data_IF_572126661290
#
_entry.id   IF_572126661290
#
_cell.length_a   1.000
_cell.length_b   1.000
_cell.length_c   1.000
_cell.angle_alpha   90.00
_cell.angle_beta   90.00
_cell.angle_gamma   90.00
#
_symmetry.space_group_name_H-M   'P 1'
#
loop_
_entity.id
_entity.type
_entity.pdbx_description
1 polymer ?
#
# COMPACT_ATOMS: atom_id res chain seq x y z
N UNK A 1 29.75 15.52 20.81
CA UNK A 1 29.53 14.27 20.42
C UNK A 1 28.36 14.70 19.13
N UNK A 2 27.69 15.16 19.24
CA UNK A 2 26.48 15.81 18.03
C UNK A 2 26.73 16.44 17.02
N UNK A 3 27.08 17.38 17.34
CA UNK A 3 28.44 17.96 15.97
C UNK A 3 29.44 17.62 15.44
N UNK A 4 30.39 16.66 16.31
CA UNK A 4 31.61 16.45 15.31
C UNK A 4 30.88 14.85 14.66
N UNK A 5 29.92 14.10 14.91
CA UNK A 5 29.21 13.19 13.99
C UNK A 5 28.65 13.77 12.56
N UNK A 6 28.03 15.00 12.96
CA UNK A 6 27.56 15.40 11.85
C UNK A 6 28.30 15.98 10.76
N UNK A 7 29.74 16.79 11.32
CA UNK A 7 31.09 16.62 10.50
C UNK A 7 32.30 15.52 9.68
N UNK A 8 31.84 14.78 9.97
CA UNK A 8 32.52 13.07 9.69
C UNK A 8 31.79 12.64 8.73
N UNK A 9 29.92 12.48 8.98
CA UNK A 9 29.18 11.39 8.41
C UNK A 9 27.93 12.15 7.77
N UNK A 10 28.06 13.43 6.85
CA UNK A 10 26.62 14.15 7.18
C UNK A 10 25.64 13.03 6.26
N UNK A 11 25.99 12.14 5.20
CA UNK A 11 24.59 11.36 4.92
C UNK A 11 24.57 10.23 5.87
N UNK A 12 25.68 9.63 6.62
CA UNK A 12 25.06 8.52 7.67
C UNK A 12 23.42 9.15 8.19
N UNK A 13 24.04 10.36 8.95
CA UNK A 13 23.07 11.04 9.87
C UNK A 13 21.66 10.66 9.39
N UNK A 14 21.38 11.68 7.98
CA UNK A 14 20.17 11.70 7.37
C UNK A 14 19.90 10.38 6.59
N UNK A 15 20.53 9.86 6.78
CA UNK A 15 19.70 8.32 6.28
C UNK A 15 19.22 7.73 7.10
N UNK A 16 19.99 8.13 8.20
CA UNK A 16 19.20 7.36 10.30
C UNK A 16 18.43 8.11 10.00
N UNK A 17 18.10 9.23 10.14
CA UNK A 17 17.40 10.45 10.42
C UNK A 17 15.80 10.06 9.52
N UNK A 18 16.15 9.90 8.23
CA UNK A 18 15.22 9.07 7.01
C UNK A 18 14.43 7.94 7.71
N UNK A 19 15.44 7.01 8.18
CA UNK A 19 14.77 5.50 8.10
C UNK A 19 14.25 5.32 9.40
N UNK A 20 14.03 6.66 10.53
CA UNK A 20 13.14 6.92 11.73
C UNK A 20 11.91 6.93 11.73
N UNK A 21 12.03 8.42 10.77
CA UNK A 21 10.80 9.13 10.36
C UNK A 21 10.05 7.86 9.41
N UNK A 22 10.46 7.04 8.25
CA UNK A 22 9.61 6.08 7.48
C UNK A 22 9.13 5.03 8.68
N UNK A 23 9.83 4.22 9.81
CA UNK A 23 9.31 3.65 10.75
C UNK A 23 8.50 4.25 11.45
N UNK A 24 8.82 5.61 12.02
CA UNK A 24 7.68 6.52 12.54
C UNK A 24 5.80 6.48 11.75
N UNK A 25 6.59 6.90 10.55
CA UNK A 25 5.03 6.88 9.64
C UNK A 25 4.70 5.17 9.48
N UNK A 26 5.08 4.00 9.64
CA UNK A 26 4.62 2.84 9.40
C UNK A 26 3.46 2.52 10.86
N UNK A 27 4.13 3.66 12.03
CA UNK A 27 3.63 3.05 13.32
C UNK A 27 2.23 4.03 13.90
N UNK A 28 2.35 5.76 13.37
CA UNK A 28 1.41 6.51 12.84
C UNK A 28 0.29 6.65 11.79
N UNK A 29 0.85 6.27 10.94
CA UNK A 29 -0.13 6.54 9.80
C UNK A 29 -1.07 5.63 9.95
N UNK A 30 -2.24 5.70 10.38
CA UNK A 30 -3.60 4.57 10.16
C UNK A 30 -4.16 4.73 9.04
N UNK A 31 -5.39 4.73 8.94
CA UNK A 31 -6.12 4.28 7.95
C UNK A 31 -6.18 5.02 6.34
N UNK A 32 -6.62 4.56 5.43
CA UNK A 32 -6.27 5.44 4.25
C UNK A 32 -7.76 5.79 3.87
N UNK A 33 -8.72 5.73 4.59
CA UNK A 33 -10.11 6.39 4.46
C UNK A 33 -10.48 7.51 5.70
N UNK A 34 -8.88 7.55 6.62
CA UNK A 34 -9.41 8.79 7.91
C UNK A 34 -9.12 10.26 6.58
N UNK A 35 -10.15 10.85 7.46
CA UNK A 35 -10.41 12.84 6.99
C UNK A 35 -9.08 13.09 7.09
N UNK A 36 -8.34 12.96 8.61
CA UNK A 36 -6.88 13.43 8.71
C UNK A 36 -6.10 13.48 7.81
N UNK A 37 -5.75 12.12 7.86
CA UNK A 37 -4.66 11.63 6.95
C UNK A 37 -4.49 12.41 5.48
N UNK A 38 -6.08 12.35 4.77
CA UNK A 38 -6.75 12.85 3.37
C UNK A 38 -6.36 14.35 3.52
N UNK A 39 -7.13 15.11 4.73
CA UNK A 39 -6.39 16.85 4.94
C UNK A 39 -5.12 17.02 5.17
N UNK A 40 -4.29 16.06 5.77
CA UNK A 40 -2.73 16.28 6.12
C UNK A 40 -1.80 16.22 4.75
N UNK A 41 -2.36 14.88 3.91
CA UNK A 41 -1.83 15.00 2.53
C UNK A 41 -2.37 16.21 1.29
N UNK A 42 -3.58 16.26 1.49
CA UNK A 42 -3.92 17.51 0.80
C UNK A 42 -3.18 18.86 0.81
N UNK A 43 -2.94 19.27 2.21
CA UNK A 43 -1.94 20.56 2.64
C UNK A 43 -0.43 20.00 2.16
N UNK A 44 -0.41 18.81 2.64
CA UNK A 44 1.09 19.09 1.89
C UNK A 44 1.10 18.89 1.16
N UNK A 45 -0.12 18.31 -0.09
CA UNK A 45 0.62 18.33 -1.74
C UNK A 45 0.50 20.00 -2.30
N UNK A 46 -1.07 20.70 -2.08
CA UNK A 46 -0.51 22.07 -2.00
C UNK A 46 0.68 22.74 -1.79
N UNK A 47 1.05 22.60 -0.56
CA UNK A 47 2.11 23.54 0.20
C UNK A 47 3.14 23.22 -0.83
N UNK A 48 3.27 21.53 -1.60
CA UNK A 48 4.92 21.37 -2.12
C UNK A 48 4.31 22.02 -3.90
N UNK A 49 3.40 22.10 -4.28
CA UNK A 49 2.87 22.83 -5.16
C UNK A 49 3.07 24.33 -5.23
N UNK A 50 3.18 24.59 -4.25
CA UNK A 50 3.09 26.37 -3.55
C UNK A 50 4.43 26.06 -3.31
N UNK A 51 5.52 25.60 -2.98
CA UNK A 51 6.80 26.24 -2.74
C UNK A 51 7.47 25.71 -4.04
N UNK A 52 7.46 24.81 -4.98
CA UNK A 52 7.51 24.58 -6.04
C UNK A 52 7.53 26.07 -7.23
N UNK A 53 6.31 26.37 -7.13
CA UNK A 53 5.61 27.99 -7.77
C UNK A 53 6.75 28.76 -7.41
N UNK A 54 7.25 29.19 -6.10
CA UNK A 54 8.11 30.05 -5.33
C UNK A 54 9.76 30.10 -5.15
N UNK A 55 10.28 29.26 -5.90
CA UNK A 55 11.10 28.87 -6.09
C UNK A 55 12.47 29.83 -6.54
N UNK A 56 11.91 30.16 -7.82
CA UNK A 56 12.70 31.37 -8.19
C UNK A 56 11.96 32.50 -7.82
N UNK A 57 11.50 32.78 -7.10
CA UNK A 57 10.53 34.40 -6.47
C UNK A 57 11.73 34.55 -4.97
N UNK A 58 12.22 35.57 -5.21
CA UNK A 58 12.93 35.69 -4.06
C UNK A 58 11.74 37.17 -2.98
N UNK A 59 11.34 36.25 -1.55
CA UNK A 59 10.74 37.15 -0.59
C UNK A 59 11.32 38.72 -0.39
N UNK A 60 10.76 39.86 -0.94
CA UNK A 60 11.18 41.20 -0.72
C UNK A 60 10.63 41.40 0.89
N UNK A 61 9.80 40.22 1.53
CA UNK A 61 9.38 40.95 2.98
C UNK A 61 10.50 40.24 4.54
N UNK A 62 10.85 41.14 4.73
CA UNK A 62 11.77 41.42 5.96
C UNK A 62 11.84 40.11 7.01
N UNK A 63 10.74 39.85 7.38
CA UNK A 63 10.46 38.97 8.78
C UNK A 63 10.48 37.19 7.85
N UNK A 64 10.35 37.47 6.83
CA UNK A 64 9.67 35.61 5.75
C UNK A 64 10.87 35.86 5.20
N UNK A 65 12.09 36.33 4.93
CA UNK A 65 13.35 36.41 4.51
C UNK A 65 13.96 34.93 4.61
N UNK A 66 13.68 34.29 6.08
CA UNK A 66 14.56 32.88 6.38
C UNK A 66 13.79 31.86 5.63
N UNK A 67 11.99 32.58 5.27
CA UNK A 67 11.61 31.07 4.43
C UNK A 67 12.71 30.89 2.74
N UNK A 68 12.73 31.76 2.55
CA UNK A 68 13.47 31.98 1.19
C UNK A 68 14.83 30.81 1.45
N UNK A 69 15.37 30.49 2.00
CA UNK A 69 16.74 29.88 2.79
C UNK A 69 16.54 28.55 3.37
N UNK A 70 15.18 27.96 3.38
CA UNK A 70 14.86 27.08 3.67
C UNK A 70 14.14 26.61 2.77
N UNK A 71 13.08 27.30 1.75
CA UNK A 71 12.42 26.82 0.59
C UNK A 71 12.56 25.46 -0.29
N UNK A 72 13.68 25.34 -0.49
CA UNK A 72 14.34 24.31 -1.26
C UNK A 72 14.32 22.95 -0.20
N UNK A 73 14.33 22.96 1.06
CA UNK A 73 14.68 21.66 2.16
C UNK A 73 12.75 21.56 2.42
N UNK A 74 12.01 22.32 2.63
CA UNK A 74 10.71 22.79 2.87
C UNK A 74 10.25 21.61 1.57
N UNK A 75 10.42 21.71 0.18
CA UNK A 75 10.04 21.63 -0.92
C UNK A 75 10.82 19.87 -0.58
N UNK A 76 11.14 19.22 -0.50
CA UNK A 76 11.81 18.06 -0.09
C UNK A 76 11.29 17.47 1.16
N UNK A 77 11.26 17.95 2.41
CA UNK A 77 10.48 17.66 2.96
C UNK A 77 9.31 17.35 2.99
N UNK A 78 8.61 18.14 1.72
CA UNK A 78 6.86 17.81 1.87
C UNK A 78 7.14 16.86 0.89
N UNK A 79 7.90 16.68 0.29
CA UNK A 79 7.60 15.01 -1.28
C UNK A 79 7.99 14.35 -0.49
N UNK A 80 9.16 14.67 0.60
CA UNK A 80 9.59 12.94 1.56
C UNK A 80 8.30 12.46 1.85
N UNK A 81 7.52 13.31 2.70
CA UNK A 81 6.47 12.91 3.65
C UNK A 81 5.04 12.13 3.15
N UNK A 82 5.07 13.00 2.20
CA UNK A 82 3.97 12.44 0.99
C UNK A 82 4.44 11.01 0.53
N UNK A 83 5.57 11.16 -0.36
CA UNK A 83 5.89 9.67 -0.76
C UNK A 83 6.30 8.70 0.49
N UNK A 84 6.66 9.14 1.84
CA UNK A 84 6.21 7.86 2.82
C UNK A 84 5.15 7.15 2.96
N UNK A 85 4.16 8.41 3.12
CA UNK A 85 2.96 7.91 3.68
C UNK A 85 2.40 7.10 2.26
N UNK A 86 2.78 7.21 0.59
CA UNK A 86 1.67 6.53 -0.43
C UNK A 86 2.52 5.09 -0.26
N UNK A 87 3.98 4.59 -0.11
CA UNK A 87 4.72 3.90 -0.10
C UNK A 87 3.88 3.20 0.96
N UNK A 88 3.86 3.37 2.13
CA UNK A 88 2.83 2.54 3.48
C UNK A 88 1.89 2.64 2.90
N UNK A 89 1.25 3.00 1.93
CA UNK A 89 -0.85 3.00 1.78
C UNK A 89 -0.17 1.84 0.71
N UNK A 90 0.88 1.97 -0.29
CA UNK A 90 0.87 1.36 -1.18
C UNK A 90 1.28 -0.30 -0.93
N UNK A 91 2.25 -0.80 0.14
CA UNK A 91 2.62 -1.94 0.62
C UNK A 91 1.51 -2.67 1.64
N UNK A 92 0.61 -1.86 2.30
CA UNK A 92 -0.71 -2.15 3.05
C UNK A 92 -1.52 -2.67 1.75
N UNK A 93 -1.75 -2.24 0.75
CA UNK A 93 -2.62 -2.39 0.28
C UNK A 93 -2.69 -3.83 -0.96
N UNK A 94 -1.21 -4.26 -0.97
CA UNK A 94 -1.12 -5.39 -1.70
C UNK A 94 -0.32 -7.00 -1.46
N UNK A 95 0.13 -7.67 -2.00
CA UNK A 95 0.79 -8.59 -2.08
C UNK A 95 2.24 -7.67 -2.32
N UNK A 96 3.34 -7.93 -1.48
CA UNK A 96 4.86 -7.64 -2.08
C UNK A 96 4.83 -8.11 -3.04
N UNK A 97 4.89 -9.49 -3.85
CA UNK A 97 5.73 -10.54 -4.62
C UNK A 97 4.85 -9.49 -5.57
N UNK A 98 3.59 -9.15 -5.56
CA UNK A 98 3.13 -8.79 -7.09
C UNK A 98 3.86 -7.12 -7.43
N UNK A 99 3.82 -6.54 -6.09
CA UNK A 99 3.68 -5.12 -6.49
C UNK A 99 5.24 -4.47 -6.38
N UNK A 100 6.10 -5.38 -5.79
CA UNK A 100 7.81 -5.32 -5.34
C UNK A 100 8.51 -4.34 -6.33
N UNK A 101 8.36 -4.31 -7.45
CA UNK A 101 8.47 -3.40 -8.77
C UNK A 101 8.18 -2.08 -8.51
N UNK A 102 7.02 -1.52 -8.40
CA UNK A 102 6.32 -0.43 -8.16
C UNK A 102 6.78 0.13 -6.54
N UNK A 103 6.53 -0.62 -5.35
CA UNK A 103 6.87 -0.37 -3.98
C UNK A 103 8.34 -0.14 -4.24
N UNK A 104 9.12 -0.52 -5.03
CA UNK A 104 10.79 -0.27 -4.94
C UNK A 104 11.51 1.05 -5.38
N UNK A 105 10.34 1.33 -6.55
CA UNK A 105 10.40 2.54 -7.48
C UNK A 105 10.37 3.99 -6.44
N UNK A 106 8.81 3.49 -5.94
CA UNK A 106 8.65 4.41 -4.87
C UNK A 106 9.45 5.22 -3.80
N UNK A 107 10.05 3.52 -3.20
CA UNK A 107 11.19 3.81 -1.77
C UNK A 107 12.44 4.18 -2.54
N UNK A 108 12.74 3.82 -3.59
CA UNK A 108 14.16 4.53 -4.46
C UNK A 108 13.93 6.31 -4.38
N UNK A 109 12.76 6.43 -5.23
CA UNK A 109 12.05 7.85 -5.22
C UNK A 109 12.06 8.13 -3.67
N UNK A 110 11.86 8.31 -2.97
CA UNK A 110 12.03 8.41 -1.47
C UNK A 110 13.38 8.97 -0.97
N UNK A 111 14.19 7.68 -1.35
CA UNK A 111 15.94 7.96 -0.42
C UNK A 111 16.41 8.69 -1.40
N UNK A 112 16.12 8.71 -3.11
CA UNK A 112 16.80 9.66 -3.98
C UNK A 112 15.95 11.31 -3.15
N UNK A 113 15.02 11.71 -3.49
CA UNK A 113 14.40 12.74 -2.59
C UNK A 113 14.78 13.42 -1.15
N UNK A 114 15.97 12.54 -0.58
CA UNK A 114 16.51 13.08 0.75
C UNK A 114 18.16 12.91 0.12
N UNK A 115 18.60 12.76 -0.70
CA UNK A 115 20.02 12.72 -1.38
C UNK A 115 20.48 14.27 -1.70
N UNK A 116 21.70 15.12 -0.60
CA UNK A 116 22.09 16.41 -1.38
C UNK A 116 22.10 16.38 -2.85
N UNK A 117 22.57 15.66 -3.26
CA UNK A 117 22.82 15.51 -5.07
C UNK A 117 21.63 16.04 -5.68
N UNK A 118 20.71 15.17 -5.21
CA UNK A 118 19.09 15.36 -5.78
C UNK A 118 18.63 16.60 -5.76
N UNK A 119 18.94 16.89 -4.50
CA UNK A 119 18.23 18.34 -4.19
C UNK A 119 18.56 19.43 -4.66
N UNK A 120 19.44 19.31 -5.35
CA UNK A 120 20.22 20.20 -5.97
C UNK A 120 20.15 20.27 -7.78
N UNK A 121 19.12 19.40 -8.24
CA UNK A 121 19.01 18.73 -9.34
C UNK A 121 18.16 19.72 -10.03
N UNK A 122 17.93 20.10 -11.31
CA UNK A 122 16.78 21.16 -12.32
C UNK A 122 15.62 21.18 -11.45
N UNK A 123 14.75 21.89 -12.52
CA UNK A 123 13.52 22.24 -12.06
C UNK A 123 12.63 21.40 -12.93
N UNK A 124 13.04 20.57 -13.65
CA UNK A 124 12.36 19.20 -14.30
C UNK A 124 12.18 18.11 -13.46
N UNK A 125 13.25 17.41 -12.77
CA UNK A 125 13.15 16.41 -11.73
C UNK A 125 12.21 16.86 -10.86
N UNK A 126 12.21 17.82 -10.20
CA UNK A 126 11.09 18.57 -8.79
C UNK A 126 9.80 18.40 -9.95
N UNK A 127 9.76 18.76 -10.68
CA UNK A 127 8.62 18.64 -11.51
C UNK A 127 7.91 17.28 -11.91
N UNK A 128 8.78 16.53 -12.19
CA UNK A 128 8.28 14.87 -12.04
C UNK A 128 8.13 14.24 -10.53
N UNK A 129 8.97 14.47 -9.62
CA UNK A 129 8.59 14.46 -8.34
C UNK A 129 6.77 14.84 -7.71
N UNK A 130 6.75 15.90 -7.82
CA UNK A 130 5.43 16.54 -7.70
C UNK A 130 4.34 15.75 -8.69
N UNK A 131 4.55 15.83 -9.76
CA UNK A 131 3.43 14.67 -10.58
C UNK A 131 3.53 13.14 -9.95
N UNK A 132 4.91 12.56 -9.64
CA UNK A 132 4.24 11.63 -9.02
C UNK A 132 3.26 11.30 -7.84
N UNK A 133 4.18 12.66 -7.02
CA UNK A 133 3.25 12.70 -5.72
C UNK A 133 1.38 12.96 -6.27
N UNK A 134 1.34 13.81 -6.86
CA UNK A 134 -0.25 14.00 -7.67
C UNK A 134 -1.15 13.20 -8.07
N UNK A 135 -0.18 12.13 -8.84
CA UNK A 135 -0.80 10.97 -9.43
C UNK A 135 -1.20 10.03 -8.26
N UNK A 136 -0.10 9.78 -7.56
CA UNK A 136 -0.20 9.01 -6.65
C UNK A 136 -1.35 9.30 -5.68
N UNK A 137 -1.51 10.41 -4.86
CA UNK A 137 -2.80 10.85 -4.41
C UNK A 137 -3.77 11.18 -5.09
N UNK A 138 -4.30 10.96 -6.18
CA UNK A 138 -5.13 10.80 -6.94
C UNK A 138 -5.70 9.51 -7.03
N UNK A 139 -4.74 8.62 -7.35
CA UNK A 139 -5.11 7.04 -7.46
C UNK A 139 -5.54 6.67 -5.89
N UNK A 140 -4.89 7.25 -5.11
CA UNK A 140 -5.15 6.64 -3.78
C UNK A 140 -6.63 7.63 -3.26
N UNK A 141 -6.75 8.44 -3.32
CA UNK A 141 -7.63 9.16 -2.49
C UNK A 141 -9.36 9.25 -3.71
N UNK A 142 -9.13 9.16 -4.72
CA UNK A 142 -10.41 9.25 -5.60
C UNK A 142 -11.05 8.17 -5.63
N UNK A 143 -10.52 6.71 -5.44
CA UNK A 143 -11.50 5.54 -4.90
C UNK A 143 -11.85 5.43 -3.68
N UNK A 144 -11.14 6.00 -2.61
CA UNK A 144 -11.54 5.87 -1.34
C UNK A 144 -12.60 7.23 -0.81
N UNK A 145 -12.58 8.42 -1.97
CA UNK A 145 -13.85 9.17 -1.90
C UNK A 145 -15.14 8.97 -2.63
N UNK A 146 -15.00 8.25 -3.28
CA UNK A 146 -16.11 7.89 -4.36
C UNK A 146 -16.22 6.39 -4.18
N UNK A 147 -16.21 5.98 -2.85
CA UNK A 147 -16.05 4.11 -2.74
C UNK A 147 -16.19 2.89 -4.03
N UNK A 148 -15.26 3.66 -4.79
CA UNK A 148 -15.11 2.40 -5.90
C UNK A 148 -13.68 2.30 -6.10
N UNK A 149 -13.67 1.18 -6.75
CA UNK A 149 -12.56 0.67 -6.98
C UNK A 149 -12.48 0.35 -8.41
N UNK A 150 -11.08 -0.29 -9.12
CA UNK A 150 -10.75 -1.06 -10.62
C UNK A 150 -10.25 0.18 -11.49
N UNK A 151 -10.32 -0.54 -13.00
CA UNK A 151 -10.11 -0.02 -14.16
C UNK A 151 -10.52 1.06 -14.28
N UNK A 152 -11.89 1.50 -14.39
CA UNK A 152 -12.73 2.76 -14.52
C UNK A 152 -11.93 3.83 -13.67
N UNK A 153 -12.18 3.21 -12.42
CA UNK A 153 -11.44 4.75 -11.36
C UNK A 153 -9.79 4.89 -11.19
N UNK A 154 -9.51 3.51 -11.67
CA UNK A 154 -8.11 4.34 -12.02
C UNK A 154 -7.44 5.50 -13.18
N UNK A 155 -8.38 4.94 -14.26
CA UNK A 155 -8.28 5.73 -15.79
C UNK A 155 -8.63 7.08 -15.16
N UNK A 156 -9.95 7.14 -14.47
CA UNK A 156 -10.32 8.74 -14.15
C UNK A 156 -9.36 9.48 -13.17
N UNK A 157 -8.92 8.82 -12.26
CA UNK A 157 -7.97 8.97 -11.38
C UNK A 157 -6.78 9.93 -12.27
N UNK A 158 -5.62 9.18 -12.91
CA UNK A 158 -4.67 9.12 -13.65
C UNK A 158 -4.82 10.50 -14.94
N UNK A 159 -5.94 10.35 -15.60
CA UNK A 159 -6.52 11.35 -16.33
C UNK A 159 -6.50 12.87 -15.66
N UNK A 160 -7.39 12.76 -14.35
CA UNK A 160 -7.81 13.47 -13.91
C UNK A 160 -6.15 14.49 -13.43
N UNK A 161 -5.30 13.76 -12.72
CA UNK A 161 -3.90 14.02 -12.27
C UNK A 161 -3.24 14.61 -13.09
N UNK A 162 -3.54 13.99 -14.39
CA UNK A 162 -2.50 14.62 -15.92
C UNK A 162 -2.64 15.96 -16.02
N UNK A 163 -4.15 16.07 -15.96
CA UNK A 163 -4.61 17.31 -16.44
C UNK A 163 -4.23 18.25 -15.68
N UNK A 164 -4.90 18.22 -14.35
CA UNK A 164 -4.54 19.22 -12.83
C UNK A 164 -3.05 19.81 -13.22
N UNK A 165 -2.05 19.82 -13.56
CA UNK A 165 -0.89 20.49 -13.27
C UNK A 165 -0.54 20.89 -14.76
N UNK A 166 -0.58 20.84 -15.91
CA UNK A 166 -0.56 21.25 -17.07
C UNK A 166 -1.84 22.56 -17.00
N UNK A 167 -2.42 22.28 -16.61
CA UNK A 167 -4.02 23.52 -16.81
C UNK A 167 -3.59 24.28 -15.80
N UNK A 168 -3.09 23.84 -14.67
CA UNK A 168 -2.54 25.17 -13.49
C UNK A 168 -1.11 25.89 -14.09
N UNK A 169 -0.16 25.23 -14.92
CA UNK A 169 0.86 26.03 -15.67
C UNK A 169 0.44 26.93 -16.54
N UNK A 170 -0.29 25.71 -17.29
CA UNK A 170 -0.97 27.39 -18.85
C UNK A 170 -1.55 28.56 -18.13
N UNK A 171 -2.57 28.32 -17.22
CA UNK A 171 -3.28 29.26 -16.88
C UNK A 171 -2.81 30.29 -16.09
N UNK A 172 -1.40 30.23 -15.26
CA UNK A 172 -0.09 31.21 -14.88
C UNK A 172 0.79 31.45 -15.77
N UNK A 173 0.79 30.39 -17.13
CA UNK A 173 1.66 31.41 -18.15
C UNK A 173 3.19 30.47 -17.66
N UNK A 174 3.60 29.86 -16.85
CA UNK A 174 4.76 29.42 -16.21
C UNK A 174 5.13 28.89 -17.13
N UNK A 175 6.78 29.21 -17.31
CA UNK A 175 8.02 28.88 -18.37
C UNK A 175 7.81 27.51 -18.56
N UNK A 176 7.36 26.59 -17.85
CA UNK A 176 7.52 25.28 -17.40
C UNK A 176 6.21 24.33 -18.21
N UNK A 177 5.62 25.38 -18.85
CA UNK A 177 3.71 24.33 -19.10
C UNK A 177 4.26 22.90 -19.88
N UNK A 178 5.29 23.08 -20.93
CA UNK A 178 5.63 22.76 -21.77
C UNK A 178 6.46 20.90 -21.29
N UNK A 179 7.24 21.27 -20.33
CA UNK A 179 7.65 20.42 -19.64
C UNK A 179 6.92 19.57 -18.93
N UNK A 180 5.73 20.14 -18.16
CA UNK A 180 4.70 19.64 -17.03
C UNK A 180 4.03 19.10 -18.05
N UNK A 181 3.46 19.07 -19.39
CA UNK A 181 2.69 18.63 -20.38
C UNK A 181 3.31 17.38 -20.45
N UNK A 182 4.32 17.11 -20.79
CA UNK A 182 5.32 16.17 -21.05
C UNK A 182 5.60 15.37 -20.23
N UNK A 183 5.69 15.86 -18.83
CA UNK A 183 6.27 14.82 -17.80
C UNK A 183 4.63 14.34 -17.03
N UNK A 184 3.60 15.10 -17.29
CA UNK A 184 1.98 14.76 -16.80
C UNK A 184 1.92 13.51 -17.89
N UNK A 185 2.36 12.87 -18.87
CA UNK A 185 2.24 12.02 -19.87
C UNK A 185 2.90 10.89 -19.61
N UNK A 186 3.95 11.32 -19.57
CA UNK A 186 5.32 10.16 -19.55
C UNK A 186 4.79 9.70 -18.54
N UNK A 187 4.66 10.46 -16.97
CA UNK A 187 3.70 9.54 -16.02
C UNK A 187 2.98 9.21 -15.49
N UNK A 188 1.87 9.61 -16.79
CA UNK A 188 0.26 8.71 -16.93
C UNK A 188 0.73 7.83 -17.19
N UNK A 189 1.35 7.77 -18.36
CA UNK A 189 1.95 6.39 -19.50
C UNK A 189 2.52 5.40 -18.25
N UNK A 190 3.36 5.54 -17.67
CA UNK A 190 3.92 4.61 -16.57
C UNK A 190 3.03 4.21 -15.27
N UNK A 191 2.14 4.75 -15.01
CA UNK A 191 0.99 4.52 -14.32
C UNK A 191 0.34 3.63 -15.27
N UNK A 192 -0.06 3.82 -15.97
CA UNK A 192 -1.07 2.75 -16.94
C UNK A 192 -0.97 1.48 -17.24
N UNK A 193 0.36 1.70 -17.84
CA UNK A 193 1.42 0.38 -17.87
C UNK A 193 1.75 -0.51 -16.66
N UNK A 194 1.91 0.29 -15.31
CA UNK A 194 2.15 -0.33 -14.14
C UNK A 194 0.51 -1.01 -13.98
N UNK A 195 -0.14 -0.06 -13.83
CA UNK A 195 -1.59 -0.64 -13.51
C UNK A 195 -1.97 -1.72 -13.91
N UNK A 196 -2.26 -2.21 -15.55
CA UNK A 196 -2.13 -2.69 -16.26
C UNK A 196 -1.36 -4.57 -16.34
N UNK A 197 -0.19 -4.03 -15.77
CA UNK A 197 1.05 -5.12 -15.81
C UNK A 197 0.77 -5.39 -14.19
N UNK A 198 -0.26 -5.13 -13.47
CA UNK A 198 -0.51 -5.91 -12.21
C UNK A 198 0.64 -5.22 -11.12
N UNK A 199 1.66 -4.28 -11.69
CA UNK A 199 2.45 -3.41 -10.72
C UNK A 199 2.12 -2.80 -9.60
N UNK A 200 0.86 -2.86 -10.24
CA UNK A 200 0.31 -1.11 -9.12
C UNK A 200 -0.83 -1.67 -7.95
N UNK A 201 -0.57 -2.11 -6.98
CA UNK A 201 -1.19 -1.88 -6.12
C UNK A 201 -2.70 -1.74 -6.35
N UNK A 202 -4.14 -2.61 -6.25
CA UNK A 202 -5.79 -2.37 -6.08
C UNK A 202 -5.38 -1.26 -4.63
N UNK A 203 -5.58 -0.35 -4.63
CA UNK A 203 -5.66 0.38 -3.63
C UNK A 203 -7.55 1.17 -3.73
N UNK A 204 -7.86 0.99 -2.97
CA UNK A 204 -7.93 1.06 -1.28
C UNK A 204 -8.11 -0.22 -0.26
N UNK A 205 -7.98 -1.90 -0.99
CA UNK A 205 -8.34 -2.56 -0.39
C UNK A 205 -6.94 -3.22 0.19
N UNK A 206 -7.27 -3.84 1.47
CA UNK A 206 -5.83 -4.09 2.28
C UNK A 206 -6.20 -5.72 3.34
N UNK A 207 -5.20 -6.54 3.07
CA UNK A 207 -5.59 -7.44 3.67
C UNK A 207 -4.89 -7.06 4.98
N UNK A 208 -5.10 -7.51 6.24
CA UNK A 208 -4.88 -6.88 7.33
C UNK A 208 -4.99 -7.85 8.43
N UNK A 209 -5.15 -9.11 7.65
CA UNK A 209 -5.32 -10.49 8.43
C UNK A 209 -5.00 -11.36 7.17
N UNK A 210 -4.55 -12.54 7.23
CA UNK A 210 -4.85 -14.08 6.34
C UNK A 210 -4.19 -15.35 7.70
N UNK A 211 -4.58 -16.22 7.60
CA UNK A 211 -3.94 -17.51 7.84
C UNK A 211 -4.98 -19.05 7.60
N UNK A 212 -4.26 -20.25 7.96
CA UNK A 212 -4.94 -21.30 8.06
C UNK A 212 -5.37 -21.79 9.03
N UNK A 213 -6.45 -22.48 9.20
CA UNK A 213 -6.87 -23.19 10.52
C UNK A 213 -7.78 -23.94 9.80
N UNK A 214 -8.20 -25.16 11.13
CA UNK A 214 -8.59 -26.68 11.39
C UNK A 214 -10.25 -26.36 11.50
N UNK A 215 -10.63 -25.14 11.92
CA UNK A 215 -11.98 -24.90 11.99
C UNK A 215 -12.32 -23.43 12.79
N UNK A 216 -13.38 -23.11 11.86
CA UNK A 216 -13.96 -21.81 12.74
C UNK A 216 -15.21 -21.65 12.57
N UNK A 217 -15.45 -21.13 13.87
CA UNK A 217 -16.78 -20.88 14.09
C UNK A 217 -17.28 -19.69 14.76
N UNK A 218 -18.64 -19.41 14.17
CA UNK A 218 -19.42 -17.87 14.73
C UNK A 218 -20.35 -18.17 15.76
N UNK A 219 -19.44 -17.72 17.17
CA UNK A 219 -20.54 -17.45 18.07
C UNK A 219 -20.42 -15.98 18.77
N UNK A 220 -21.86 -15.22 19.07
CA UNK A 220 -21.71 -14.13 19.61
C UNK A 220 -21.01 -12.94 18.32
N UNK A 221 -21.21 -13.17 17.31
CA UNK A 221 -20.28 -12.00 16.33
C UNK A 221 -19.12 -11.36 17.10
N UNK A 222 -18.48 -13.13 17.43
CA UNK A 222 -16.97 -13.49 16.82
C UNK A 222 -16.53 -14.82 15.94
N UNK A 223 -15.63 -14.69 15.05
CA UNK A 223 -14.93 -15.70 14.58
C UNK A 223 -14.16 -16.56 15.56
N UNK A 224 -13.91 -17.91 16.20
CA UNK A 224 -13.23 -18.35 16.65
C UNK A 224 -12.41 -19.48 15.73
N UNK A 225 -11.11 -19.09 15.84
CA UNK A 225 -9.82 -19.53 14.64
C UNK A 225 -9.66 -20.87 15.35
N UNK A 226 -9.94 -21.87 15.14
CA UNK A 226 -8.86 -22.93 15.55
C UNK A 226 -7.42 -23.29 14.97
N UNK A 227 -6.39 -23.27 15.59
CA UNK A 227 -4.97 -24.29 15.34
C UNK A 227 -4.15 -24.76 15.74
N UNK A 228 -3.23 -25.28 16.10
CA UNK A 228 -2.25 -26.16 16.35
C UNK A 228 -0.66 -25.64 16.87
N UNK A 229 -0.95 -24.64 15.90
CA UNK A 229 0.55 -23.87 15.94
C UNK A 229 0.95 -23.60 17.18
N UNK A 230 2.17 -23.59 18.17
CA UNK A 230 2.17 -23.16 19.18
C UNK A 230 2.04 -21.78 18.82
N UNK A 231 1.38 -20.94 19.91
CA UNK A 231 1.68 -19.49 20.55
C UNK A 231 2.26 -18.32 20.52
N UNK A 232 4.14 -19.44 20.82
CA UNK A 232 5.08 -18.42 20.56
C UNK A 232 5.60 -18.37 19.14
N UNK A 233 5.13 -18.94 18.37
CA UNK A 233 5.39 -18.76 16.84
C UNK A 233 4.71 -17.31 16.64
N UNK A 234 4.86 -16.17 17.38
CA UNK A 234 4.00 -14.93 17.18
C UNK A 234 3.92 -14.76 15.70
N UNK A 235 5.25 -15.02 15.00
CA UNK A 235 5.15 -14.68 13.32
C UNK A 235 4.59 -15.71 12.30
N UNK A 236 3.48 -16.93 12.74
CA UNK A 236 2.62 -17.74 12.34
C UNK A 236 1.62 -16.99 11.90
N UNK A 237 1.10 -17.55 10.98
CA UNK A 237 -0.40 -16.92 10.34
C UNK A 237 -0.96 -18.32 10.27
N UNK A 238 -1.43 -18.54 11.71
CA UNK A 238 -2.80 -20.26 11.92
C UNK A 238 -1.59 -21.11 11.22
N UNK A 239 -1.68 -22.57 10.97
CA UNK A 239 -1.09 -23.85 10.66
C UNK A 239 -0.71 -23.61 9.04
N UNK A 240 0.45 -22.84 9.09
CA UNK A 240 1.26 -23.37 7.91
C UNK A 240 1.85 -24.67 7.72
N UNK A 241 2.16 -25.09 8.73
CA UNK A 241 2.68 -26.96 8.44
C UNK A 241 1.21 -27.57 9.11
N UNK A 242 0.17 -27.80 8.07
CA UNK A 242 -0.92 -28.05 8.25
C UNK A 242 -0.77 -29.71 8.28
N UNK A 243 -1.75 -30.55 9.69
CA UNK A 243 -1.40 -31.82 10.48
C UNK A 243 -2.69 -32.10 9.33
N UNK A 244 -2.77 -32.48 8.52
CA UNK A 244 -4.55 -33.11 8.04
C UNK A 244 -4.64 -34.40 8.96
N UNK A 245 -5.47 -34.87 9.21
CA UNK A 245 -6.39 -35.74 9.42
C UNK A 245 -7.12 -36.70 9.02
N UNK A 246 -8.00 -37.70 8.94
CA UNK A 246 -8.97 -38.25 8.18
C UNK A 246 -10.17 -37.44 8.19
N UNK A 247 -11.08 -36.90 7.53
CA UNK A 247 -12.10 -35.80 7.93
C UNK A 247 -11.60 -34.20 7.86
N UNK A 248 -10.68 -33.95 7.85
CA UNK A 248 -10.21 -32.65 8.63
C UNK A 248 -11.02 -32.07 7.30
N UNK A 249 -10.92 -30.35 7.56
CA UNK A 249 -11.36 -29.56 6.32
C UNK A 249 -10.02 -28.11 6.78
N UNK A 250 -9.67 -27.85 5.26
CA UNK A 250 -8.27 -26.28 5.96
C UNK A 250 -9.49 -25.27 5.57
N UNK A 251 -9.59 -24.21 6.73
CA UNK A 251 -9.80 -23.22 6.25
C UNK A 251 -9.03 -22.29 5.99
N UNK A 252 -9.04 -21.02 5.36
CA UNK A 252 -8.73 -19.98 5.60
C UNK A 252 -9.38 -19.11 5.27
N UNK A 253 -8.92 -18.00 6.66
CA UNK A 253 -9.77 -17.00 7.17
C UNK A 253 -8.86 -16.00 6.56
N UNK A 254 -9.29 -14.52 6.26
CA UNK A 254 -8.84 -13.41 6.01
C UNK A 254 -9.51 -12.13 6.80
N UNK A 255 -9.22 -11.10 6.84
CA UNK A 255 -9.64 -9.75 7.51
C UNK A 255 -9.22 -8.70 6.63
N UNK A 256 -9.91 -8.17 6.01
CA UNK A 256 -10.10 -7.21 4.36
C UNK A 256 -10.53 -6.20 4.84
N UNK A 257 -9.65 -5.16 4.73
CA UNK A 257 -10.23 -3.56 4.87
C UNK A 257 -10.55 -3.18 3.70
N UNK A 258 -11.95 -2.79 3.70
CA UNK A 258 -12.67 -2.18 2.29
C UNK A 258 -12.97 -0.51 3.10
N UNK A 259 -12.81 0.73 2.54
CA UNK A 259 -13.14 1.95 3.00
C UNK A 259 -14.76 2.26 3.07
N UNK A 260 -15.48 3.00 4.11
CA UNK A 260 -16.66 3.62 3.93
C UNK A 260 -17.52 3.42 2.64
N UNK A 261 -18.60 2.48 2.28
CA UNK A 261 -19.02 2.34 1.03
C UNK A 261 -18.50 2.11 -0.16
N UNK A 262 -17.57 1.77 0.10
CA UNK A 262 -16.91 0.54 -1.38
C UNK A 262 -18.02 -0.98 -1.12
N UNK A 263 -18.34 -1.31 -2.41
CA UNK A 263 -19.06 -2.75 -2.18
C UNK A 263 -18.24 -3.29 -3.33
N UNK A 264 -17.88 -4.88 -3.51
CA UNK A 264 -17.11 -5.38 -3.80
C UNK A 264 -17.12 -6.57 -3.85
N UNK A 265 -16.71 -7.33 -4.88
CA UNK A 265 -16.57 -9.03 -4.50
C UNK A 265 -14.81 -8.50 -4.42
N UNK A 266 -14.51 -9.82 -3.85
CA UNK A 266 -12.81 -10.24 -3.84
C UNK A 266 -13.11 -12.16 -4.36
N UNK A 267 -12.07 -13.04 -4.64
CA UNK A 267 -12.02 -13.93 -4.49
C UNK A 267 -11.24 -14.83 -3.47
N UNK A 268 -11.39 -15.97 -3.09
CA UNK A 268 -10.63 -16.81 -2.24
C UNK A 268 -9.97 -17.80 -3.42
N UNK A 269 -8.89 -17.94 -3.54
CA UNK A 269 -8.30 -18.62 -5.11
C UNK A 269 -7.30 -19.48 -4.33
N UNK A 270 -7.78 -20.85 -4.27
CA UNK A 270 -6.80 -21.98 -4.01
C UNK A 270 -5.68 -22.27 -5.05
N UNK A 271 -4.50 -22.80 -4.52
CA UNK A 271 -3.55 -22.80 -5.45
C UNK A 271 -2.72 -24.27 -5.02
N UNK A 272 -2.29 -25.38 -5.91
CA UNK A 272 -1.67 -26.44 -5.58
C UNK A 272 0.02 -26.47 -6.22
N UNK A 273 0.79 -26.51 -5.27
CA UNK A 273 2.22 -27.38 -6.39
C UNK A 273 2.19 -28.30 -7.27
N UNK A 274 2.19 -28.52 -8.61
CA UNK A 274 2.51 -29.50 -8.95
C UNK A 274 3.74 -28.95 -10.19
N UNK A 275 4.95 -28.52 -9.94
CA UNK A 275 5.68 -28.24 -10.34
C UNK A 275 5.73 -26.39 -11.11
N UNK A 276 4.61 -26.41 -11.08
CA UNK A 276 3.95 -25.14 -11.00
C UNK A 276 2.74 -24.91 -10.24
N UNK A 277 2.47 -23.36 -9.86
CA UNK A 277 1.30 -23.21 -8.98
C UNK A 277 0.01 -23.59 -10.09
N UNK A 278 -0.78 -24.49 -9.88
CA UNK A 278 -2.62 -25.10 -11.16
C UNK A 278 -3.41 -24.00 -9.93
N UNK A 279 -4.64 -23.43 -10.62
CA UNK A 279 -5.76 -23.26 -9.80
C UNK A 279 -6.29 -24.20 -9.71
N UNK A 280 -7.01 -24.89 -8.20
CA UNK A 280 -7.88 -25.80 -7.88
C UNK A 280 -9.30 -25.07 -7.83
N UNK A 281 -9.49 -23.92 -6.65
CA UNK A 281 -10.60 -23.71 -6.84
C UNK A 281 -10.92 -21.91 -6.53
N UNK A 282 -11.55 -21.12 -7.32
CA UNK A 282 -12.12 -19.91 -7.05
C UNK A 282 -13.36 -19.22 -6.45
N UNK A 283 -13.56 -18.98 -5.12
CA UNK A 283 -14.66 -18.56 -4.69
C UNK A 283 -15.28 -17.16 -4.46
N UNK A 284 -15.59 -16.79 -5.29
CA UNK A 284 -16.48 -15.27 -4.52
C UNK A 284 -16.57 -15.22 -3.59
N UNK A 285 -16.53 -13.89 -2.81
CA UNK A 285 -16.98 -13.20 -1.90
C UNK A 285 -17.71 -11.93 -1.83
N UNK A 286 -18.74 -11.65 -1.22
CA UNK A 286 -19.20 -10.33 -1.46
C UNK A 286 -18.96 -9.47 -0.46
N UNK A 287 -18.03 -8.37 -0.61
CA UNK A 287 -17.50 -7.41 0.97
C UNK A 287 -18.45 -6.22 0.87
N UNK A 288 -18.62 -5.58 1.93
CA UNK A 288 -19.11 -4.52 1.92
C UNK A 288 -17.80 -3.85 2.75
N UNK A 289 -17.87 -2.00 3.16
CA UNK A 289 -16.75 -1.47 3.47
C UNK A 289 -17.88 -0.99 4.65
N UNK A 290 -17.09 -0.13 5.62
CA UNK A 290 -17.09 0.59 7.20
C UNK A 290 -16.75 -0.09 8.05
N UNK A 291 -16.75 -1.49 8.21
CA UNK A 291 -16.17 -1.51 9.46
C UNK A 291 -14.81 -1.13 9.41
N UNK A 292 -13.80 -0.34 10.37
CA UNK A 292 -12.75 -0.51 11.01
C UNK A 292 -11.86 -1.43 10.86
N UNK A 293 -12.46 -2.63 11.50
CA UNK A 293 -11.72 -3.49 11.71
C UNK A 293 -11.59 -4.76 10.79
N UNK A 294 -12.35 -4.11 9.24
CA UNK A 294 -12.44 -5.12 7.86
C UNK A 294 -13.62 -5.75 7.80
N UNK A 295 -13.87 -6.49 6.87
CA UNK A 295 -14.59 -7.90 6.27
C UNK A 295 -14.55 -8.89 6.86
N UNK A 296 -14.13 -9.85 7.30
CA UNK A 296 -14.31 -11.41 7.32
C UNK A 296 -14.42 -12.14 6.64
N UNK A 297 -13.58 -12.69 5.58
CA UNK A 297 -13.65 -13.63 4.76
C UNK A 297 -13.31 -15.03 5.36
N UNK A 298 -14.19 -16.11 4.83
CA UNK A 298 -13.36 -17.48 5.28
C UNK A 298 -13.70 -18.01 3.83
N UNK A 299 -13.56 -19.35 3.60
CA UNK A 299 -13.57 -20.48 3.09
C UNK A 299 -13.21 -21.61 3.35
N UNK A 300 -13.56 -23.10 2.69
CA UNK A 300 -13.16 -24.31 3.56
C UNK A 300 -12.53 -24.98 2.08
N UNK A 301 -11.87 -26.07 2.52
CA UNK A 301 -11.40 -27.03 1.35
C UNK A 301 -11.77 -28.50 2.11
N UNK A 302 -12.44 -29.37 1.80
CA UNK A 302 -12.39 -30.96 1.96
C UNK A 302 -11.44 -31.87 1.08
N UNK A 303 -11.49 -31.50 -0.15
CA UNK A 303 -11.04 -32.13 -0.78
C UNK A 303 -9.48 -31.62 -1.20
N UNK A 304 -8.82 -32.35 -0.65
CA UNK A 304 -7.12 -31.90 -0.85
C UNK A 304 -6.60 -32.94 -0.58
N UNK A 305 -5.04 -32.66 -1.22
CA UNK A 305 -4.03 -33.83 -1.90
C UNK A 305 -2.95 -33.06 -0.53
N UNK A 306 -2.07 -33.91 0.08
CA UNK A 306 -0.76 -33.82 0.56
C UNK A 306 0.06 -33.01 -0.18
N UNK A 307 1.03 -32.27 0.21
CA UNK A 307 1.72 -31.09 -0.42
C UNK A 307 1.78 -29.81 -0.18
N UNK A 308 2.29 -28.85 -0.98
CA UNK A 308 2.88 -27.60 -1.00
C UNK A 308 0.81 -26.80 -1.46
N UNK A 309 0.76 -25.67 -0.78
CA UNK A 309 -0.59 -24.91 -1.41
C UNK A 309 -0.44 -23.72 -0.94
N UNK A 310 -1.11 -22.68 -1.70
CA UNK A 310 -1.74 -21.55 -1.83
C UNK A 310 -2.67 -20.83 -1.90
N UNK A 311 -3.45 -20.19 -0.84
CA UNK A 311 -4.30 -19.54 -1.15
C UNK A 311 -4.24 -18.08 -1.54
N UNK A 312 -5.33 -17.60 -1.82
CA UNK A 312 -4.54 -15.79 -2.40
C UNK A 312 -5.86 -15.16 -2.64
N UNK A 313 -5.89 -14.31 -1.97
CA UNK A 313 -6.99 -13.03 -1.88
C UNK A 313 -6.88 -12.50 -3.07
N UNK A 314 -8.02 -12.48 -4.17
CA UNK A 314 -7.96 -11.91 -5.44
C UNK A 314 -9.27 -10.71 -5.55
N UNK A 315 -8.63 -9.43 -5.89
CA UNK A 315 -10.08 -8.70 -6.51
C UNK A 315 -10.64 -8.93 -7.74
N UNK A 316 -11.69 -8.62 -8.34
CA UNK A 316 -12.53 -9.07 -9.14
C UNK A 316 -11.50 -8.97 -11.30
N UNK A 317 -10.65 -8.19 -10.70
CA UNK A 317 -9.65 -7.63 -11.81
C UNK A 317 -8.24 -8.59 -11.68
N UNK A 318 -8.60 -9.80 -11.03
CA UNK A 318 -6.97 -10.66 -10.92
C UNK A 318 -6.14 -9.78 -9.88
N UNK A 319 -6.27 -8.90 -9.30
CA UNK A 319 -5.00 -8.34 -8.57
C UNK A 319 -5.02 -9.06 -7.07
N UNK A 320 -3.90 -9.14 -7.00
CA UNK A 320 -3.82 -9.94 -5.20
C UNK A 320 -3.80 -9.22 -4.44
N UNK A 321 -4.26 -9.15 -3.41
CA UNK A 321 -4.29 -8.44 -2.12
C UNK A 321 -3.27 -9.03 -1.37
N UNK A 322 -3.57 -10.25 -0.98
CA UNK A 322 -2.35 -11.38 -0.18
C UNK A 322 -2.73 -12.35 -0.55
N UNK A 323 -1.61 -13.42 0.02
CA UNK A 323 -1.38 -15.15 0.05
C UNK A 323 -0.85 -15.40 1.38
N UNK A 324 -1.42 -16.81 1.58
CA UNK A 324 -1.02 -17.70 2.40
C UNK A 324 -0.13 -19.05 1.94
N UNK A 325 1.15 -19.02 1.98
CA UNK A 325 1.38 -20.68 1.68
C UNK A 325 1.69 -21.46 3.01
N UNK A 326 1.03 -22.46 2.36
CA UNK A 326 1.51 -23.36 3.24
C UNK A 326 1.54 -25.17 3.12
N UNK A 327 2.17 -25.94 3.87
CA UNK A 327 1.95 -27.69 3.09
C UNK A 327 1.70 -28.43 4.15
N UNK A 328 0.79 -29.38 3.16
CA UNK A 328 -0.25 -30.23 3.49
C UNK A 328 0.54 -31.69 3.89
N UNK A 329 0.38 -32.30 5.39
CA UNK A 329 0.76 -33.13 5.80
C UNK A 329 -0.36 -34.43 6.39
N UNK A 330 -0.39 -35.35 5.82
CA UNK A 330 -1.43 -36.52 6.30
C UNK A 330 -1.05 -37.57 7.44
N UNK A 331 -1.75 -37.33 8.57
CA UNK A 331 -0.91 -37.60 9.68
C UNK A 331 -2.01 -38.75 10.19
N UNK A 332 -2.26 -39.48 11.42
CA UNK A 332 -2.81 -40.17 11.62
C UNK A 332 -3.67 -39.74 12.66
N UNK A 333 -5.14 -40.26 13.10
CA UNK A 333 -6.05 -39.08 14.07
C UNK A 333 -5.05 -39.56 15.35
N UNK A 334 -4.97 -38.09 16.05
CA UNK A 334 -4.10 -38.15 17.30
C UNK A 334 -5.18 -37.19 17.86
N UNK A 335 -5.36 -37.28 19.25
CA UNK A 335 -5.61 -35.86 20.00
C UNK A 335 -5.15 -34.70 20.05
N UNK A 336 -5.38 -33.84 19.87
CA UNK A 336 -5.47 -32.29 19.77
C UNK A 336 -5.63 -31.25 20.83
N UNK A 337 -4.52 -30.73 20.50
CA UNK A 337 -4.99 -29.58 21.44
C UNK A 337 -5.31 -28.18 20.49
N UNK A 338 -6.01 -27.42 20.59
CA UNK A 338 -6.28 -26.11 20.04
C UNK A 338 -5.77 -24.99 20.67
N UNK A 339 -5.47 -24.21 19.73
CA UNK A 339 -5.08 -22.73 20.48
C UNK A 339 -5.86 -22.00 19.34
N UNK A 340 -6.71 -20.92 20.35
CA UNK A 340 -8.14 -20.40 19.81
C UNK A 340 -7.84 -18.98 19.49
N UNK A 341 -7.64 -18.51 18.00
CA UNK A 341 -7.54 -16.95 18.00
C UNK A 341 -9.34 -16.47 17.91
N UNK A 342 -9.81 -14.87 18.23
CA UNK A 342 -10.56 -14.44 18.57
C UNK A 342 -10.79 -13.44 17.91
N UNK A 343 -11.79 -13.73 16.46
CA UNK A 343 -11.53 -12.26 15.55
C UNK A 343 -13.31 -11.50 16.16
N UNK A 344 -12.98 -10.41 16.52
CA UNK A 344 -14.48 -9.99 16.65
C UNK A 344 -14.98 -9.43 14.84
N UNK A 345 -16.00 -9.33 15.02
CA UNK A 345 -16.80 -8.97 13.73
C UNK A 345 -16.64 -8.02 12.51
#
# INVERSE_FOLDING_TARGET
>A
MSKELHKSHPTLLTTIFFILGFIFDILTLGRIDETSNFIGHFIYLILLIYTFLTLEKKISHTRLKFLDEYKLDLFHFLAGGLLSAFAIFFIKSSSISQSFFFISIVLILLIINEAPKFQQIGYVAKLALIQFCLTSFFIIYIPVIFGTYGSFTFIISTIASSLLLPILFKKIGHKLEKPTTIISTILALFFFIGYFSNLIPPVPLSVKKIGIYHKIEKSEGKYLLYYETPKYKFWSQGDQNFQAQPGDSIYVFARIFAPVGLESNIYIQWEKWEHSWKVSDKIRMSIQGGNSWGYRAYAYKKNYTSGLWRAKILTENDKELGRIDFNIESVPPTSRQWNIDIEKK
#
